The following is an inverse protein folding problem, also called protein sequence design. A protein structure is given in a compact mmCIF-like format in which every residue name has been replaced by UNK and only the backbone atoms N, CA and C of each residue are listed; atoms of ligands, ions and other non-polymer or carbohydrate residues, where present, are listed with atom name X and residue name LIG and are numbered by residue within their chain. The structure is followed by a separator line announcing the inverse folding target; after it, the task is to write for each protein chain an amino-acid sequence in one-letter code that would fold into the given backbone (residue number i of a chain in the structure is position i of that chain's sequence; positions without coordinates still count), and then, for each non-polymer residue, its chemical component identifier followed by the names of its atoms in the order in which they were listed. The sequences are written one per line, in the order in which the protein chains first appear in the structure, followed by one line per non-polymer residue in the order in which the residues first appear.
data_IF_226792490005
#
_entry.id   IF_226792490005
#
_cell.length_a   1.000
_cell.length_b   1.000
_cell.length_c   1.000
_cell.angle_alpha   90.00
_cell.angle_beta   90.00
_cell.angle_gamma   90.00
#
_symmetry.space_group_name_H-M   'P 1'
#
loop_
_entity.id
_entity.type
_entity.pdbx_description
1 polymer ?
#
# COMPACT_ATOMS: atom_id res chain seq x y z
N UNK A 1 -38.14 70.99 17.69
CA UNK A 1 -36.49 69.76 16.88
C UNK A 1 -37.28 68.80 16.85
N UNK A 2 -37.82 68.38 15.49
CA UNK A 2 -37.98 67.86 14.42
C UNK A 2 -37.52 66.24 14.87
N UNK A 3 -38.14 65.16 15.89
CA UNK A 3 -36.48 63.88 16.23
C UNK A 3 -36.56 63.24 14.46
N UNK A 4 -35.32 63.48 14.07
CA UNK A 4 -35.47 62.29 13.09
C UNK A 4 -35.19 61.06 13.14
N UNK A 5 -36.53 60.08 13.58
CA UNK A 5 -36.25 58.87 13.64
C UNK A 5 -36.37 57.85 12.31
N UNK A 6 -36.59 58.51 11.09
CA UNK A 6 -36.02 58.22 9.93
C UNK A 6 -34.10 58.01 9.67
N UNK A 7 -33.47 58.71 10.46
CA UNK A 7 -32.35 58.55 10.93
C UNK A 7 -31.82 57.17 11.73
N UNK A 8 -32.26 57.24 12.50
CA UNK A 8 -32.33 55.55 13.17
C UNK A 8 -32.69 54.86 13.21
N UNK A 9 -33.68 54.62 12.16
CA UNK A 9 -33.77 53.51 11.42
C UNK A 9 -32.71 52.90 10.53
N UNK A 10 -32.57 53.97 9.33
CA UNK A 10 -31.46 53.72 8.52
C UNK A 10 -29.77 53.05 9.04
N UNK A 11 -29.69 54.07 10.49
CA UNK A 11 -28.68 53.36 11.36
C UNK A 11 -28.60 51.96 11.95
N UNK A 12 -29.45 51.52 12.34
CA UNK A 12 -30.14 50.13 13.00
C UNK A 12 -29.97 49.24 11.87
N UNK A 13 -30.50 49.67 10.53
CA UNK A 13 -30.30 48.63 9.49
C UNK A 13 -29.09 48.84 8.86
N UNK A 14 -28.16 49.81 8.74
CA UNK A 14 -26.62 49.96 8.29
C UNK A 14 -25.77 48.48 9.00
N UNK A 15 -26.37 49.27 10.50
CA UNK A 15 -25.54 48.19 11.91
C UNK A 15 -25.67 46.70 12.01
N UNK A 16 -27.18 46.56 11.50
CA UNK A 16 -27.41 44.84 10.95
C UNK A 16 -26.88 44.01 9.81
N UNK A 17 -26.81 45.26 9.19
CA UNK A 17 -26.05 44.62 7.61
C UNK A 17 -24.46 44.69 7.82
N UNK A 18 -23.94 45.17 8.67
CA UNK A 18 -22.28 45.29 9.64
C UNK A 18 -22.15 43.88 9.59
N UNK A 19 -22.64 43.18 10.95
CA UNK A 19 -22.78 41.55 11.25
C UNK A 19 -22.80 40.26 9.94
N UNK A 20 -22.88 40.70 9.05
CA UNK A 20 -22.80 39.51 7.88
C UNK A 20 -21.45 39.15 7.57
N UNK A 21 -20.59 38.63 8.46
CA UNK A 21 -19.34 38.15 7.75
C UNK A 21 -19.41 36.40 7.07
N UNK A 22 -18.86 37.13 5.53
CA UNK A 22 -18.86 35.88 4.85
C UNK A 22 -17.31 34.85 5.22
N UNK A 23 -17.58 34.33 6.18
CA UNK A 23 -16.74 33.56 6.86
C UNK A 23 -15.92 32.59 6.05
N UNK A 24 -17.58 31.46 5.14
CA UNK A 24 -17.29 30.33 4.30
C UNK A 24 -16.48 31.11 3.31
N UNK A 25 -16.43 32.23 1.96
CA UNK A 25 -15.64 32.78 1.41
C UNK A 25 -14.65 32.56 1.20
N UNK A 26 -13.78 32.53 2.81
CA UNK A 26 -12.45 32.25 2.68
C UNK A 26 -12.17 30.83 3.25
N UNK A 27 -12.94 30.34 3.66
CA UNK A 27 -12.88 28.67 3.62
C UNK A 27 -12.83 27.53 2.06
N UNK A 28 -11.83 27.90 1.53
CA UNK A 28 -11.54 27.72 0.19
C UNK A 28 -10.13 26.45 0.28
N UNK A 29 -9.84 26.03 1.23
CA UNK A 29 -8.66 25.18 1.59
C UNK A 29 -9.02 23.88 1.69
N UNK A 30 -10.27 23.51 1.58
CA UNK A 30 -10.82 22.15 1.43
C UNK A 30 -10.06 21.80 -0.58
N UNK A 31 -10.34 20.69 -1.06
CA UNK A 31 -9.88 20.67 -2.45
C UNK A 31 -11.18 20.18 -2.88
N UNK A 32 -11.76 20.67 -3.40
CA UNK A 32 -13.47 20.09 -3.92
C UNK A 32 -12.88 18.77 -5.01
N UNK A 33 -11.87 18.76 -5.51
CA UNK A 33 -11.37 18.17 -6.98
C UNK A 33 -11.18 16.65 -6.22
N UNK A 34 -10.70 16.57 -5.42
CA UNK A 34 -9.91 15.38 -4.56
C UNK A 34 -10.52 14.84 -3.05
N UNK A 35 -11.33 13.65 -2.97
CA UNK A 35 -11.81 13.46 -1.91
C UNK A 35 -10.65 13.67 -0.37
N UNK A 36 -11.03 14.19 0.52
CA UNK A 36 -9.87 14.78 1.62
C UNK A 36 -10.35 12.99 2.46
N UNK A 37 -11.28 11.95 2.80
CA UNK A 37 -11.20 10.99 3.56
C UNK A 37 -11.83 10.44 2.21
N UNK A 38 -10.95 9.26 2.56
CA UNK A 38 -11.99 7.88 1.47
C UNK A 38 -12.02 6.62 2.73
N UNK A 39 -12.80 6.06 2.55
CA UNK A 39 -13.01 4.74 3.40
C UNK A 39 -12.28 3.62 3.06
N UNK A 40 -11.72 2.81 3.84
CA UNK A 40 -11.18 1.97 3.66
C UNK A 40 -10.95 0.89 2.38
N UNK A 41 -12.43 0.39 2.64
CA UNK A 41 -12.66 -0.52 1.40
C UNK A 41 -12.35 0.28 0.02
N UNK A 42 -12.65 1.13 0.10
CA UNK A 42 -12.25 2.03 -1.43
C UNK A 42 -10.50 1.99 -1.68
N UNK A 43 -10.54 1.53 -0.84
CA UNK A 43 -8.81 1.43 -1.27
C UNK A 43 -8.19 0.69 -2.26
N UNK A 44 -9.15 -0.51 -1.85
CA UNK A 44 -8.42 -2.50 -1.54
C UNK A 44 -8.29 -2.18 -3.38
N UNK A 45 -9.73 -2.00 -4.25
CA UNK A 45 -9.29 -2.50 -5.66
C UNK A 45 -8.24 -1.74 -6.65
N UNK A 46 -7.78 -0.90 -5.93
CA UNK A 46 -7.15 -0.14 -6.84
C UNK A 46 -5.34 -0.54 -6.52
N UNK A 47 -5.19 -0.33 -5.46
CA UNK A 47 -4.31 -1.30 -4.76
C UNK A 47 -4.18 -2.69 -5.46
N UNK A 48 -4.80 -3.70 -5.08
CA UNK A 48 -4.83 -5.08 -5.96
C UNK A 48 -4.98 -4.92 -7.56
N UNK A 49 -5.48 -3.76 -8.45
CA UNK A 49 -4.87 -3.61 -9.27
C UNK A 49 -3.69 -2.97 -9.98
N UNK A 50 -2.45 -2.79 -9.22
CA UNK A 50 -1.46 -2.47 -9.28
C UNK A 50 -0.53 -3.38 -9.54
N UNK A 51 -1.26 -4.88 -8.89
CA UNK A 51 -0.23 -5.33 -9.73
C UNK A 51 -0.05 -6.22 -11.06
N UNK A 52 -0.46 -5.30 -11.74
CA UNK A 52 -0.92 -5.86 -13.39
C UNK A 52 0.44 -5.18 -14.04
N UNK A 53 1.02 -4.28 -13.11
CA UNK A 53 2.11 -3.93 -13.38
C UNK A 53 3.59 -4.41 -13.74
N UNK A 54 3.29 -5.79 -13.07
CA UNK A 54 4.03 -6.68 -13.30
C UNK A 54 4.30 -7.95 -14.06
N UNK A 55 3.09 -7.65 -14.78
CA UNK A 55 2.76 -8.30 -16.50
C UNK A 55 3.60 -7.95 -17.33
N UNK A 56 3.85 -6.26 -17.34
CA UNK A 56 4.71 -6.01 -18.04
C UNK A 56 6.56 -5.94 -17.85
N UNK A 57 6.61 -6.31 -16.44
CA UNK A 57 8.06 -6.58 -16.29
C UNK A 57 8.23 -7.84 -16.80
N UNK A 58 7.69 -8.54 -17.22
CA UNK A 58 7.77 -10.12 -17.51
C UNK A 58 8.37 -9.87 -18.92
N UNK A 59 8.26 -8.47 -19.78
CA UNK A 59 8.98 -8.72 -20.95
C UNK A 59 10.30 -8.49 -20.72
N UNK A 60 10.92 -8.42 -19.55
CA UNK A 60 12.06 -8.20 -19.35
C UNK A 60 12.79 -9.15 -18.32
N UNK A 61 11.67 -9.84 -17.39
CA UNK A 61 12.29 -10.82 -16.82
C UNK A 61 12.55 -12.09 -16.99
N UNK A 62 11.31 -12.65 -18.22
CA UNK A 62 11.46 -13.99 -18.84
C UNK A 62 12.36 -13.89 -19.55
N UNK A 63 12.49 -12.51 -20.61
CA UNK A 63 14.33 -13.23 -21.47
C UNK A 63 15.20 -13.53 -21.02
N UNK A 64 15.57 -12.57 -19.56
CA UNK A 64 16.58 -12.34 -18.97
C UNK A 64 16.94 -14.14 -17.93
N UNK A 65 15.78 -14.78 -18.12
CA UNK A 65 15.67 -15.68 -17.10
C UNK A 65 16.02 -17.30 -18.29
N UNK A 66 16.21 -16.39 -19.70
CA UNK A 66 16.00 -17.49 -20.66
C UNK A 66 14.18 -18.39 -20.45
N UNK A 67 13.62 -17.95 -20.43
CA UNK A 67 11.97 -18.47 -20.06
C UNK A 67 11.49 -17.80 -21.45
N UNK A 68 11.81 -16.83 -21.70
CA UNK A 68 10.90 -16.65 -23.56
C UNK A 68 12.27 -15.89 -24.05
N UNK A 69 11.73 -16.19 -25.55
CA UNK A 69 13.11 -15.13 -26.72
C UNK A 69 11.85 -14.13 -26.98
N UNK A 70 13.00 -12.90 -27.29
CA UNK A 70 12.20 -11.66 -27.53
C UNK A 70 12.69 -10.64 -28.37
N UNK A 71 12.21 -9.99 -28.90
CA UNK A 71 12.52 -8.83 -29.99
C UNK A 71 12.32 -7.16 -29.79
N UNK A 72 11.95 -7.02 -28.04
CA UNK A 72 12.09 -5.51 -27.72
C UNK A 72 12.41 -6.55 -26.34
N UNK A 73 12.99 -5.19 -25.37
CA UNK A 73 13.64 -5.12 -24.42
C UNK A 73 15.11 -6.28 -24.20
N UNK A 74 15.67 -6.30 -25.55
CA UNK A 74 16.85 -7.13 -25.82
C UNK A 74 18.28 -7.10 -25.24
N UNK A 75 17.82 -5.90 -24.33
CA UNK A 75 19.39 -5.63 -23.66
C UNK A 75 19.49 -6.51 -22.57
N UNK A 76 17.50 -6.93 -21.72
CA UNK A 76 17.41 -7.64 -20.38
C UNK A 76 17.70 -9.49 -21.47
N UNK A 77 17.75 -9.86 -22.36
CA UNK A 77 17.64 -10.95 -23.18
C UNK A 77 19.75 -11.44 -23.13
N UNK A 78 20.19 -9.96 -23.22
CA UNK A 78 21.49 -10.09 -23.31
C UNK A 78 21.96 -10.41 -21.46
N UNK A 79 21.50 -10.33 -20.74
CA UNK A 79 21.66 -10.53 -19.45
C UNK A 79 21.96 -8.94 -19.16
N UNK A 80 21.71 -7.44 -19.55
CA UNK A 80 21.70 -6.64 -19.72
C UNK A 80 20.86 -5.81 -19.03
N UNK A 81 20.62 -4.11 -18.82
CA UNK A 81 19.79 -3.13 -18.45
C UNK A 81 19.60 -2.42 -19.55
N UNK A 82 18.43 -1.77 -19.57
CA UNK A 82 18.45 -0.22 -20.46
C UNK A 82 19.30 0.91 -19.34
N UNK A 83 19.99 1.23 -20.11
CA UNK A 83 20.71 2.86 -18.81
C UNK A 83 19.65 3.72 -19.43
N UNK A 84 19.07 4.62 -18.58
CA UNK A 84 19.05 5.59 -18.30
C UNK A 84 17.08 5.72 -18.53
N UNK A 85 16.76 4.19 -18.16
CA UNK A 85 15.22 3.67 -19.05
C UNK A 85 14.55 3.10 -17.71
N UNK A 86 13.10 3.73 -17.65
CA UNK A 86 12.39 2.79 -16.75
C UNK A 86 12.01 1.13 -17.18
N UNK A 87 12.28 0.69 -18.14
CA UNK A 87 12.24 -0.87 -18.65
C UNK A 87 12.36 -1.68 -17.45
N UNK A 88 11.64 -2.33 -16.78
CA UNK A 88 11.60 -3.36 -15.99
C UNK A 88 11.44 -2.79 -14.47
N UNK A 89 10.96 -1.05 -14.79
CA UNK A 89 10.48 -0.71 -13.54
C UNK A 89 9.43 -0.63 -12.77
N UNK A 90 8.43 -1.56 -13.46
CA UNK A 90 6.86 -1.95 -13.07
C UNK A 90 6.46 -2.20 -11.24
N UNK A 91 7.26 -3.18 -10.80
CA UNK A 91 7.93 -3.79 -9.62
C UNK A 91 8.49 -2.01 -8.58
N UNK A 92 9.07 -1.57 -9.11
CA UNK A 92 8.75 -0.22 -8.31
C UNK A 92 8.11 0.74 -7.98
N UNK A 93 7.35 0.70 -9.28
CA UNK A 93 6.24 1.91 -9.15
C UNK A 93 5.51 0.98 -8.59
N UNK A 94 5.24 0.25 -8.99
CA UNK A 94 3.77 -0.69 -7.71
C UNK A 94 4.42 -0.39 -6.49
N UNK A 95 5.32 -0.80 -5.88
CA UNK A 95 5.40 -0.33 -4.20
C UNK A 95 5.53 0.96 -3.89
N UNK A 96 6.19 1.81 -4.52
CA UNK A 96 6.27 3.22 -3.84
C UNK A 96 5.40 4.25 -4.82
N UNK A 97 4.60 4.06 -5.61
CA UNK A 97 3.79 4.74 -6.59
C UNK A 97 2.48 4.48 -6.79
N UNK A 98 1.86 3.63 -6.72
CA UNK A 98 0.40 2.74 -7.43
C UNK A 98 -0.40 1.93 -5.91
N UNK A 99 0.54 1.58 -5.36
CA UNK A 99 0.20 0.67 -4.32
C UNK A 99 0.37 1.86 -2.93
N UNK A 100 1.87 2.57 -2.69
CA UNK A 100 2.50 3.23 -1.93
C UNK A 100 1.66 3.84 -0.75
N UNK A 101 1.01 5.69 -0.61
CA UNK A 101 0.69 6.12 0.24
C UNK A 101 -0.79 5.87 0.06
N UNK A 102 -1.18 4.58 -0.38
CA UNK A 102 -2.92 4.52 -0.68
C UNK A 102 -2.98 3.02 0.22
N UNK A 103 -2.02 2.36 0.35
CA UNK A 103 -1.71 1.23 1.29
C UNK A 103 -1.26 1.62 2.70
N UNK A 104 -0.21 2.23 2.89
CA UNK A 104 -0.12 2.99 4.07
C UNK A 104 -1.64 3.35 4.74
N UNK A 105 -2.30 4.28 4.12
CA UNK A 105 -3.33 4.88 4.84
C UNK A 105 -4.37 3.95 4.98
N UNK A 106 -4.74 2.90 3.56
CA UNK A 106 -5.79 2.02 4.38
C UNK A 106 -5.49 1.24 5.55
N UNK A 107 -4.51 0.93 5.95
CA UNK A 107 -3.22 0.21 7.04
C UNK A 107 -3.70 0.96 8.27
N UNK A 108 -3.01 2.18 7.78
CA UNK A 108 -3.25 2.98 9.33
C UNK A 108 -4.54 3.43 9.83
N UNK A 109 -5.66 3.91 8.83
CA UNK A 109 -7.02 4.39 9.35
C UNK A 109 -7.53 2.80 9.64
N UNK A 110 -7.37 1.73 8.83
CA UNK A 110 -7.64 0.59 9.09
C UNK A 110 -7.80 -0.27 11.07
N UNK A 111 -6.19 0.34 11.29
CA UNK A 111 -5.88 0.00 12.44
C UNK A 111 -6.45 0.97 13.22
N UNK A 112 -6.32 2.03 13.15
CA UNK A 112 -7.33 3.19 13.83
C UNK A 112 -8.36 3.18 14.10
N UNK A 113 -9.15 2.21 12.78
CA UNK A 113 -10.42 2.17 13.40
C UNK A 113 -10.97 0.82 14.16
N UNK A 114 -10.00 0.02 14.55
CA UNK A 114 -9.82 -1.30 14.14
C UNK A 114 -10.67 -1.88 13.56
N UNK A 115 -10.78 -2.05 12.20
CA UNK A 115 -11.06 -2.24 11.23
C UNK A 115 -10.01 -3.82 11.03
N UNK A 116 -9.90 -4.52 11.49
CA UNK A 116 -8.18 -5.49 11.68
C UNK A 116 -8.94 -6.37 9.99
N UNK A 117 -9.99 -6.81 9.20
CA UNK A 117 -10.03 -7.44 8.26
C UNK A 117 -9.05 -6.73 7.29
N UNK A 118 -9.37 -5.46 6.88
CA UNK A 118 -9.11 -4.30 6.04
C UNK A 118 -7.24 -4.29 6.22
N UNK A 119 -6.86 -4.01 7.66
CA UNK A 119 -5.54 -3.69 7.87
C UNK A 119 -4.65 -4.93 7.76
N UNK A 120 -5.10 -6.27 8.05
CA UNK A 120 -4.60 -7.14 7.84
C UNK A 120 -4.38 -7.87 6.19
N UNK A 121 -5.40 -7.40 5.49
CA UNK A 121 -5.05 -7.72 4.18
C UNK A 121 -4.38 -6.70 3.54
N UNK A 122 -4.75 -5.42 4.52
CA UNK A 122 -3.30 -4.26 3.68
C UNK A 122 -2.28 -4.83 3.86
N UNK A 123 -1.51 -5.36 5.25
CA UNK A 123 -0.25 -5.95 5.37
C UNK A 123 0.08 -7.01 4.82
N UNK A 124 -0.79 -8.26 4.07
CA UNK A 124 -0.72 -9.05 3.50
C UNK A 124 0.12 -8.72 2.05
N UNK A 125 -0.74 -7.91 0.93
CA UNK A 125 -0.19 -6.66 0.17
C UNK A 125 1.07 -6.12 -0.38
N UNK A 126 1.21 -5.76 1.74
CA UNK A 126 2.56 -5.04 1.76
C UNK A 126 3.82 -5.56 2.09
N UNK A 127 3.48 -7.08 2.68
CA UNK A 127 4.91 -8.36 2.40
C UNK A 127 5.08 -8.53 1.29
N UNK A 128 4.29 -9.16 0.40
CA UNK A 128 4.29 -9.47 -0.65
C UNK A 128 4.80 -8.53 -1.81
N UNK A 129 4.12 -7.47 -1.38
CA UNK A 129 4.82 -6.45 -3.16
C UNK A 129 6.18 -6.20 -2.68
N UNK A 130 6.61 -6.03 -1.51
CA UNK A 130 8.23 -5.59 -0.85
C UNK A 130 8.75 -6.93 -1.05
N UNK A 131 8.21 -8.23 -0.49
CA UNK A 131 9.51 -9.12 -1.09
C UNK A 131 9.62 -9.52 -2.23
N UNK A 132 8.91 -9.00 -3.19
CA UNK A 132 8.21 -9.57 -4.70
C UNK A 132 9.77 -8.17 -5.02
N UNK A 133 9.52 -6.80 -4.68
CA UNK A 133 10.33 -5.92 -5.12
C UNK A 133 11.84 -6.04 -4.94
N UNK A 134 12.39 -6.27 -3.56
CA UNK A 134 13.66 -6.82 -3.08
C UNK A 134 14.31 -7.60 -4.12
N UNK A 135 13.89 -8.61 -4.44
CA UNK A 135 14.01 -9.86 -5.06
C UNK A 135 14.12 -9.60 -6.80
N UNK A 136 13.96 -8.40 -7.05
CA UNK A 136 14.12 -7.79 -8.15
C UNK A 136 15.19 -6.58 -8.05
N UNK A 137 14.92 -6.31 -7.68
CA UNK A 137 15.51 -4.90 -7.00
C UNK A 137 17.23 -5.03 -6.28
N UNK A 138 17.08 -5.97 -5.45
CA UNK A 138 18.04 -5.79 -4.08
C UNK A 138 17.55 -4.91 -2.73
N UNK A 139 18.47 -4.02 -3.02
CA UNK A 139 18.45 -2.79 -1.72
C UNK A 139 17.40 -1.97 -2.54
N UNK A 140 16.90 -1.63 -1.36
CA UNK A 140 15.66 -0.55 -1.66
C UNK A 140 15.58 0.48 -0.70
N UNK A 141 14.87 1.92 -0.75
CA UNK A 141 14.53 2.63 0.80
C UNK A 141 13.37 2.19 1.48
N UNK A 142 13.43 1.48 2.32
CA UNK A 142 12.15 0.45 2.93
C UNK A 142 11.73 1.81 4.49
N UNK A 143 12.64 1.84 5.05
CA UNK A 143 12.78 2.52 6.37
C UNK A 143 12.38 3.97 6.48
N UNK A 144 12.97 4.91 5.25
CA UNK A 144 12.78 6.09 5.18
C UNK A 144 11.64 5.90 3.83
N UNK A 145 11.17 5.30 3.47
CA UNK A 145 9.77 5.16 2.76
C UNK A 145 8.81 5.73 3.26
N UNK A 146 8.44 6.95 2.26
CA UNK A 146 6.95 7.52 3.14
C UNK A 146 6.89 8.41 3.93
N UNK A 147 8.04 8.75 4.10
CA UNK A 147 8.45 10.20 5.80
C UNK A 147 8.09 11.06 4.88
N UNK A 148 7.04 12.07 5.13
CA UNK A 148 6.78 13.24 4.93
C UNK A 148 8.08 14.28 4.81
N UNK A 149 7.71 14.74 3.67
CA UNK A 149 9.37 16.42 3.44
C UNK A 149 10.38 15.28 3.68
N UNK A 150 10.57 14.26 3.63
CA UNK A 150 12.27 13.64 3.13
C UNK A 150 12.46 13.41 1.57
N UNK A 151 12.99 13.95 0.93
CA UNK A 151 13.22 14.19 -0.26
C UNK A 151 14.78 13.16 -1.00
N UNK A 152 15.43 12.67 -0.11
CA UNK A 152 16.60 11.84 -0.28
C UNK A 152 16.44 10.78 0.79
N UNK A 153 16.41 9.78 0.02
CA UNK A 153 16.85 8.26 0.75
C UNK A 153 17.39 7.49 0.77
N UNK A 154 17.82 6.97 1.97
CA UNK A 154 19.09 5.86 2.41
C UNK A 154 18.13 4.75 1.51
N UNK A 155 19.02 3.47 1.22
CA UNK A 155 18.87 2.34 1.00
C UNK A 155 18.80 1.48 1.93
N UNK A 156 17.91 0.59 2.20
CA UNK A 156 18.04 -0.59 2.85
C UNK A 156 18.42 -2.28 2.53
N UNK A 157 19.61 -2.28 3.17
CA UNK A 157 19.95 -3.98 2.92
C UNK A 157 19.03 -5.04 2.99
N UNK A 158 19.03 -5.86 1.59
CA UNK A 158 17.89 -6.76 1.37
C UNK A 158 17.55 -7.31 2.38
N UNK A 159 18.59 -8.11 3.80
CA UNK A 159 18.42 -8.86 5.06
C UNK A 159 17.26 -7.87 5.74
N UNK A 160 17.21 -6.68 5.71
CA UNK A 160 16.51 -5.76 6.52
C UNK A 160 15.19 -5.68 5.88
N UNK A 161 14.92 -5.91 4.84
CA UNK A 161 13.96 -5.99 4.02
C UNK A 161 12.73 -7.38 4.21
N UNK A 162 13.64 -8.79 3.82
CA UNK A 162 13.30 -9.83 3.98
C UNK A 162 12.86 -10.11 5.50
N UNK A 163 13.55 -9.43 6.70
CA UNK A 163 12.99 -9.73 8.03
C UNK A 163 11.97 -8.75 8.42
N UNK A 164 11.95 -7.71 7.68
CA UNK A 164 10.47 -6.84 7.70
C UNK A 164 9.37 -7.00 7.21
N UNK A 165 9.36 -7.85 5.98
CA UNK A 165 8.65 -8.43 5.12
C UNK A 165 7.84 -9.33 6.18
N UNK A 166 8.87 -10.26 6.85
CA UNK A 166 8.29 -11.27 7.82
C UNK A 166 7.51 -10.55 8.95
N UNK A 167 7.92 -9.78 9.40
CA UNK A 167 7.29 -8.94 10.46
C UNK A 167 5.83 -8.57 9.39
N UNK A 168 5.13 -7.92 8.70
CA UNK A 168 4.05 -7.43 7.82
C UNK A 168 3.54 -8.56 7.43
N UNK A 169 3.50 -10.02 7.00
CA UNK A 169 2.86 -10.87 6.94
C UNK A 169 2.51 -11.86 8.44
N UNK A 170 3.28 -11.23 9.39
CA UNK A 170 2.93 -11.86 10.58
C UNK A 170 1.50 -11.08 11.20
N UNK A 171 1.83 -9.56 11.52
CA UNK A 171 1.08 -8.90 11.32
C UNK A 171 -0.02 -9.07 10.57
N UNK A 172 0.23 -9.15 9.44
CA UNK A 172 -1.48 -9.43 8.28
C UNK A 172 -2.27 -10.94 8.96
N UNK A 173 -1.46 -11.76 9.82
CA UNK A 173 -1.99 -12.76 10.26
C UNK A 173 -2.99 -12.54 11.93
N UNK A 174 -2.07 -11.76 12.63
CA UNK A 174 -2.62 -10.74 13.70
C UNK A 174 -3.70 -10.38 13.76
N UNK A 175 -3.60 -9.52 12.52
CA UNK A 175 -4.87 -8.33 12.66
C UNK A 175 -6.20 -9.58 11.96
N UNK A 176 -6.21 -10.40 11.03
CA UNK A 176 -7.13 -11.32 10.31
C UNK A 176 -7.57 -12.13 11.19
N UNK A 177 -6.89 -12.36 12.56
CA UNK A 177 -7.55 -13.08 13.27
C UNK A 177 -8.41 -12.25 14.60
N UNK A 178 -8.44 -11.63 14.32
CA UNK A 178 -9.43 -10.10 15.38
C UNK A 178 -10.67 -10.22 14.70
N UNK A 179 -11.90 -9.72 15.86
CA UNK A 179 -13.04 -8.70 15.06
C UNK A 179 -12.86 -7.70 14.71
N UNK A 180 -13.85 -6.91 13.87
CA UNK A 180 -13.32 -6.07 13.22
C UNK A 180 -14.98 -4.95 14.27
N UNK A 181 -14.33 -3.63 14.07
CA UNK A 181 -15.07 -2.82 15.10
C UNK A 181 -16.37 -2.69 13.89
N UNK A 182 -16.23 -2.51 12.88
CA UNK A 182 -17.47 -2.39 12.05
C UNK A 182 -17.57 -3.00 11.25
N UNK A 183 -18.74 -3.26 10.74
CA UNK A 183 -19.84 -4.51 9.83
C UNK A 183 -19.61 -3.68 8.04
N UNK A 184 -19.01 -3.88 7.73
CA UNK A 184 -18.37 -3.43 6.04
C UNK A 184 -19.99 -3.91 5.38
N UNK A 185 -20.48 -5.52 5.73
CA UNK A 185 -21.49 -6.01 4.98
C UNK A 185 -21.03 -6.97 3.90
N UNK A 186 -21.20 -6.38 2.65
CA UNK A 186 -20.97 -7.03 1.19
C UNK A 186 -19.13 -5.90 0.64
N UNK A 187 -18.87 -4.70 1.22
CA UNK A 187 -18.60 -3.89 0.35
C UNK A 187 -17.09 -4.45 0.10
N UNK A 188 -16.42 -4.84 1.77
CA UNK A 188 -14.78 -5.44 1.07
C UNK A 188 -14.68 -6.54 0.63
N UNK A 189 -15.54 -7.48 -0.03
CA UNK A 189 -15.63 -8.36 -0.86
C UNK A 189 -15.87 -8.13 -2.32
N UNK A 190 -16.95 -6.97 -2.32
CA UNK A 190 -17.40 -6.60 -3.85
C UNK A 190 -15.98 -5.71 -4.30
N UNK A 191 -14.80 -5.03 -2.99
CA UNK A 191 -13.26 -4.53 -3.38
C UNK A 191 -12.41 -5.28 -3.66
N UNK A 192 -12.30 -6.61 -2.90
CA UNK A 192 -11.22 -7.83 -3.16
C UNK A 192 -11.73 -8.35 -3.97
N UNK A 193 -10.94 -8.52 -4.80
CA UNK A 193 -10.86 -9.53 -6.21
C UNK A 193 -10.02 -10.34 -6.34
N UNK A 194 -9.19 -10.65 -5.00
CA UNK A 194 -8.34 -11.70 -4.88
C UNK A 194 -8.78 -13.04 -4.18
N UNK A 195 -9.59 -12.86 -2.94
CA UNK A 195 -10.15 -13.95 -2.01
C UNK A 195 -11.58 -13.35 -1.55
N UNK A 196 -12.17 -12.04 -2.22
CA UNK A 196 -13.55 -11.76 -2.11
C UNK A 196 -13.44 -11.96 -0.04
N UNK A 197 -12.62 -10.87 0.20
CA UNK A 197 -12.76 -10.54 1.61
C UNK A 197 -12.51 -12.14 2.90
N UNK A 198 -12.45 -13.01 2.20
CA UNK A 198 -12.05 -14.51 2.71
C UNK A 198 -10.65 -14.30 4.04
N UNK A 199 -11.20 -14.10 5.19
CA UNK A 199 -10.14 -13.93 5.97
C UNK A 199 -9.51 -15.22 6.11
N UNK A 200 -9.77 -16.49 5.82
CA UNK A 200 -9.11 -17.76 6.30
C UNK A 200 -8.08 -17.57 4.87
N UNK A 201 -8.47 -17.88 4.08
CA UNK A 201 -7.33 -17.49 2.47
C UNK A 201 -6.54 -16.29 2.60
N UNK A 202 -6.70 -15.14 3.04
CA UNK A 202 -5.59 -14.31 3.53
C UNK A 202 -4.58 -14.56 4.59
N UNK A 203 -4.94 -15.14 5.49
CA UNK A 203 -4.38 -16.20 6.68
C UNK A 203 -3.33 -17.36 5.90
N UNK A 204 -3.94 -17.56 5.36
CA UNK A 204 -2.95 -18.37 3.98
C UNK A 204 -2.15 -18.17 3.13
N UNK A 205 -2.26 -16.71 2.38
CA UNK A 205 -1.46 -16.37 1.59
C UNK A 205 -0.50 -15.84 2.71
N UNK A 206 -0.84 -14.93 3.60
CA UNK A 206 0.29 -14.57 4.72
C UNK A 206 1.54 -14.94 4.80
N UNK A 207 0.80 -16.78 5.29
CA UNK A 207 2.33 -17.84 5.83
C UNK A 207 2.74 -18.17 4.33
N UNK A 208 1.81 -18.15 3.21
CA UNK A 208 2.72 -18.42 1.74
C UNK A 208 3.81 -17.30 1.80
N UNK A 209 3.99 -16.08 1.87
CA UNK A 209 4.36 -15.11 1.91
C UNK A 209 5.79 -15.35 2.62
N UNK A 210 5.62 -15.82 3.78
CA UNK A 210 6.49 -16.11 4.62
C UNK A 210 7.43 -17.29 4.19
N UNK A 211 7.05 -18.43 3.65
CA UNK A 211 7.32 -19.81 2.90
C UNK A 211 8.20 -19.07 1.37
N UNK A 212 7.38 -18.28 1.01
CA UNK A 212 8.14 -17.61 -0.36
C UNK A 212 9.15 -16.67 -0.17
N UNK A 213 9.14 -16.06 1.30
CA UNK A 213 10.55 -15.41 1.39
C UNK A 213 11.81 -15.90 2.21
N UNK A 214 11.36 -17.07 3.17
CA UNK A 214 12.50 -18.27 3.36
C UNK A 214 13.19 -19.14 2.46
N UNK A 215 12.36 -19.55 1.29
CA UNK A 215 12.45 -20.43 0.10
C UNK A 215 13.48 -19.27 -0.37
N UNK A 216 13.90 -18.04 -0.30
CA UNK A 216 14.82 -17.52 -1.47
C UNK A 216 16.07 -17.57 -0.26
N UNK A 217 16.21 -17.67 0.98
CA UNK A 217 17.46 -18.04 1.90
C UNK A 217 18.10 -19.13 1.86
N UNK A 218 17.31 -20.37 1.13
CA UNK A 218 17.54 -21.80 1.57
C UNK A 218 19.01 -21.86 1.06
N UNK A 219 19.92 -21.66 0.24
CA UNK A 219 20.95 -21.74 0.24
C UNK A 219 22.25 -20.87 1.11
N UNK A 220 21.78 -20.35 1.94
CA UNK A 220 22.57 -19.16 2.92
C UNK A 220 23.09 -20.79 3.74
N UNK A 221 23.93 -20.13 4.40
CA UNK A 221 24.86 -21.50 5.07
C UNK A 221 24.29 -21.33 6.51
N UNK A 222 23.62 -21.07 6.58
CA UNK A 222 22.87 -20.77 8.03
C UNK A 222 21.80 -21.00 7.92
N UNK A 223 20.87 -21.36 6.75
CA UNK A 223 19.16 -21.69 6.57
C UNK A 223 18.81 -22.70 7.51
N UNK A 224 19.65 -23.83 7.48
CA UNK A 224 19.13 -25.08 8.34
C UNK A 224 18.70 -24.03 10.30
N UNK A 225 20.20 -23.80 10.57
CA UNK A 225 19.97 -23.37 11.72
C UNK A 225 18.66 -21.80 11.99
N UNK A 226 18.77 -21.28 11.37
CA UNK A 226 17.94 -20.15 11.67
C UNK A 226 16.62 -19.72 11.07
N UNK A 227 16.03 -20.75 9.75
CA UNK A 227 14.96 -20.52 9.24
C UNK A 227 14.35 -22.25 9.10
N UNK A 228 14.69 -22.99 9.10
CA UNK A 228 14.38 -24.15 8.67
C UNK A 228 12.60 -24.68 9.35
N UNK A 229 12.82 -24.63 10.76
CA UNK A 229 11.55 -24.43 11.37
C UNK A 229 10.89 -23.60 11.17
N UNK A 230 10.58 -22.33 11.16
CA UNK A 230 10.05 -21.42 10.74
C UNK A 230 9.22 -21.47 9.16
N UNK A 231 10.24 -22.00 8.01
CA UNK A 231 10.28 -22.08 6.68
C UNK A 231 8.70 -23.84 7.01
N UNK A 232 9.09 -24.53 7.27
CA UNK A 232 8.51 -25.69 7.19
C UNK A 232 6.78 -25.40 7.97
N UNK A 233 6.83 -24.78 9.30
CA UNK A 233 6.05 -24.44 9.82
C UNK A 233 4.77 -23.48 8.52
N UNK A 234 5.37 -22.29 8.13
CA UNK A 234 4.79 -21.23 7.54
C UNK A 234 4.64 -22.52 5.96
N UNK A 235 4.96 -23.18 5.51
CA UNK A 235 4.58 -23.92 4.15
C UNK A 235 3.39 -24.95 4.78
N UNK A 236 3.21 -25.71 5.73
CA UNK A 236 2.32 -26.69 6.15
C UNK A 236 1.19 -25.60 6.32
N UNK A 237 1.51 -24.32 6.41
CA UNK A 237 -0.20 -23.36 7.13
C UNK A 237 -0.91 -22.86 6.07
N UNK A 238 -0.03 -22.66 4.82
CA UNK A 238 -0.22 -22.30 3.63
C UNK A 238 -1.01 -22.76 3.02
N UNK A 239 -0.33 -24.80 2.66
CA UNK A 239 -1.47 -25.58 2.29
C UNK A 239 -1.80 -26.84 2.39
N UNK A 240 -1.85 -26.17 4.11
CA UNK A 240 -3.27 -27.04 4.33
C UNK A 240 -4.72 -26.43 4.37
#
# INVERSE_FOLDING_TARGET
MKKNKFLYIIATIMMALSTTSCDDFLDVNKNTDAPDYVEGYLYLAGIQQAYYGIYFDLRALCPLTQMMGTSSYTSFANNYYSKASDAGGEAWRMVYWNQGMNLENMINQSEAAENWTLAGIGYAIKAYSWDFLTKVNGEAPMKQAFVPGLLSHEYDYQDAIYDQVRVWAKKAIECLEKEDKTNYGTRISQNDYIYGGDKAKWIKFAYAVIARNLASLTNKNDFKQKYYDEFIDACNKAFA
#
